data_IF_549554390883
#
_entry.id   IF_549554390883
#
_cell.length_a   1.000
_cell.length_b   1.000
_cell.length_c   1.000
_cell.angle_alpha   90.00
_cell.angle_beta   90.00
_cell.angle_gamma   90.00
#
_symmetry.space_group_name_H-M   'P 1'
#
loop_
_entity.id
_entity.type
_entity.pdbx_description
1 polymer ?
#
# COMPACT_ATOMS: atom_id res chain seq x y z
N UNK A 1 -10.55 5.84 11.99
CA UNK A 1 -10.19 6.47 10.30
C UNK A 1 -11.33 6.33 9.55
N UNK A 2 -11.66 7.43 8.67
CA UNK A 2 -12.68 7.21 7.27
C UNK A 2 -11.45 6.85 6.31
N UNK A 3 -12.90 6.55 5.50
CA UNK A 3 -12.17 5.93 3.62
C UNK A 3 -11.15 7.54 3.21
N UNK A 4 -11.99 7.94 3.53
CA UNK A 4 -11.50 9.93 2.82
C UNK A 4 -10.31 10.10 3.18
N UNK A 5 -10.27 10.09 5.09
CA UNK A 5 -9.21 10.40 6.00
C UNK A 5 -7.97 9.49 4.96
N UNK A 6 -8.41 7.65 5.12
CA UNK A 6 -7.25 7.14 4.46
C UNK A 6 -6.46 7.50 3.01
N UNK A 7 -7.58 7.64 1.93
CA UNK A 7 -7.10 8.72 1.00
C UNK A 7 -6.67 9.92 0.50
N UNK A 8 -6.66 10.80 1.85
CA UNK A 8 -6.04 11.65 1.88
C UNK A 8 -4.47 11.26 2.46
N UNK A 9 -4.66 10.62 3.22
CA UNK A 9 -3.10 10.22 4.09
C UNK A 9 -2.20 9.45 2.61
N UNK A 10 -2.76 8.50 1.45
CA UNK A 10 -2.02 8.39 0.37
C UNK A 10 -2.08 9.40 -0.50
N UNK A 11 -2.66 10.73 -0.23
CA UNK A 11 -1.90 11.49 -1.21
C UNK A 11 -3.10 11.53 -2.62
N UNK A 12 -4.03 10.81 -2.33
CA UNK A 12 -4.89 10.58 -3.67
C UNK A 12 -6.14 11.42 -4.16
N UNK A 13 -5.89 12.32 -5.32
CA UNK A 13 -6.71 13.25 -5.47
C UNK A 13 -8.10 12.60 -5.58
N UNK A 14 -9.00 13.55 -5.15
CA UNK A 14 -10.58 13.11 -5.64
C UNK A 14 -10.83 13.81 -6.90
N UNK A 15 -11.88 13.11 -7.48
CA UNK A 15 -12.42 13.50 -9.04
C UNK A 15 -13.70 13.18 -8.69
N UNK A 16 -14.63 14.27 -8.84
CA UNK A 16 -16.40 13.89 -9.19
C UNK A 16 -16.02 13.06 -10.73
N UNK A 17 -16.69 11.98 -10.55
CA UNK A 17 -16.80 11.19 -11.51
C UNK A 17 -18.78 11.25 -11.53
N UNK A 18 -19.19 11.17 -13.09
CA UNK A 18 -20.59 10.81 -12.96
C UNK A 18 -21.27 9.40 -13.09
N UNK A 19 -20.83 8.70 -12.68
CA UNK A 19 -21.24 6.91 -12.42
C UNK A 19 -22.40 6.65 -12.10
N UNK A 20 -23.54 6.18 -13.08
CA UNK A 20 -24.35 5.29 -13.11
C UNK A 20 -24.21 3.97 -12.57
N UNK A 21 -24.47 3.38 -11.24
CA UNK A 21 -24.22 2.04 -10.81
C UNK A 21 -25.46 1.07 -11.38
N UNK A 22 -25.05 0.06 -12.44
CA UNK A 22 -26.09 -0.72 -12.66
C UNK A 22 -26.20 -2.25 -11.56
N UNK A 23 -25.17 -2.26 -11.12
CA UNK A 23 -24.46 -3.52 -10.08
C UNK A 23 -25.06 -3.33 -8.64
N UNK A 24 -25.59 -4.03 -8.24
CA UNK A 24 -26.50 -3.88 -6.83
C UNK A 24 -25.32 -4.50 -5.77
N UNK A 25 -24.33 -3.40 -5.78
CA UNK A 25 -23.17 -3.68 -4.75
C UNK A 25 -22.71 -2.45 -3.70
N UNK A 26 -22.45 -2.41 -2.79
CA UNK A 26 -22.20 -1.57 -1.47
C UNK A 26 -22.53 0.31 -2.06
N UNK A 27 -23.32 0.31 -1.17
CA UNK A 27 -23.10 2.08 -1.42
C UNK A 27 -22.17 2.89 -1.23
N UNK A 28 -21.22 2.00 -0.31
CA UNK A 28 -20.39 2.80 0.51
C UNK A 28 -18.89 2.60 -0.72
N UNK A 29 -19.17 1.06 -1.66
CA UNK A 29 -17.90 1.46 -3.41
C UNK A 29 -18.81 1.96 -3.98
N UNK A 30 -20.11 1.93 -4.42
CA UNK A 30 -20.40 3.08 -5.23
C UNK A 30 -19.88 4.57 -4.56
N UNK A 31 -19.87 5.45 -3.52
CA UNK A 31 -19.26 6.62 -3.32
C UNK A 31 -18.14 6.40 -3.08
N UNK A 32 -17.20 5.53 -3.11
CA UNK A 32 -16.03 5.63 -3.48
C UNK A 32 -15.57 5.76 -4.82
N UNK A 33 -15.93 4.76 -6.09
CA UNK A 33 -15.87 4.78 -7.71
C UNK A 33 -15.94 5.97 -7.89
N UNK A 34 -17.06 6.92 -7.29
CA UNK A 34 -17.17 8.05 -8.12
C UNK A 34 -16.41 9.33 -7.86
N UNK A 35 -15.49 8.86 -6.45
CA UNK A 35 -14.21 9.96 -6.32
C UNK A 35 -12.88 9.08 -6.76
N UNK A 36 -12.82 8.45 -7.14
CA UNK A 36 -11.37 7.32 -7.06
C UNK A 36 -11.31 6.23 -8.17
N UNK A 37 -12.08 6.02 -9.19
CA UNK A 37 -12.10 5.39 -10.82
C UNK A 37 -10.81 6.04 -11.06
N UNK A 38 -10.76 4.90 -12.00
CA UNK A 38 -8.90 5.38 -12.65
C UNK A 38 -7.74 5.73 -11.81
N UNK A 39 -7.43 5.17 -10.99
CA UNK A 39 -6.64 6.01 -9.91
C UNK A 39 -5.69 4.59 -9.46
N UNK A 40 -4.17 5.24 -9.44
CA UNK A 40 -3.07 4.41 -8.85
C UNK A 40 -2.83 4.51 -7.45
N UNK A 41 -3.00 3.41 -6.75
CA UNK A 41 -2.62 3.30 -5.17
C UNK A 41 -0.76 3.25 -4.89
N UNK A 42 -0.28 2.98 -3.75
CA UNK A 42 0.93 2.33 -3.60
C UNK A 42 1.06 0.80 -3.57
N UNK A 43 -0.12 0.39 -3.51
CA UNK A 43 0.02 -1.52 -3.44
C UNK A 43 -0.95 -1.79 -4.40
N UNK A 44 -1.25 -1.30 -5.37
CA UNK A 44 -2.61 -1.57 -6.40
C UNK A 44 -3.03 -0.46 -6.79
N UNK A 45 -4.33 -0.92 -8.29
CA UNK A 45 -4.99 0.00 -8.73
C UNK A 45 -6.29 -0.04 -9.08
N UNK A 46 -7.32 0.91 -8.95
CA UNK A 46 -8.28 1.44 -9.18
C UNK A 46 -9.21 1.42 -9.87
N UNK A 47 -9.46 0.58 -10.90
CA UNK A 47 -9.54 0.74 -12.15
C UNK A 47 -11.29 2.16 -12.55
N UNK A 48 -11.08 2.21 -14.34
CA UNK A 48 -12.00 2.88 -14.55
C UNK A 48 -13.06 2.23 -14.60
N UNK A 49 -14.94 2.37 -14.87
CA UNK A 49 -16.30 2.07 -14.80
C UNK A 49 -16.21 1.00 -15.67
N UNK A 50 -15.63 1.90 -16.97
CA UNK A 50 -15.61 0.68 -18.34
C UNK A 50 -14.51 -0.84 -17.84
N UNK A 51 -13.48 -0.50 -17.71
CA UNK A 51 -12.71 -1.29 -17.14
C UNK A 51 -13.63 -2.75 -16.14
N UNK A 52 -14.02 -2.02 -15.38
CA UNK A 52 -14.76 -2.68 -13.80
C UNK A 52 -16.21 -3.63 -14.95
N UNK A 53 -16.87 -3.10 -15.38
CA UNK A 53 -17.79 -3.59 -16.44
C UNK A 53 -17.27 -4.54 -17.15
N UNK A 54 -16.04 -4.70 -18.12
CA UNK A 54 -15.93 -5.55 -18.70
C UNK A 54 -15.46 -6.50 -18.02
N UNK A 55 -14.35 -6.63 -17.12
CA UNK A 55 -13.71 -7.17 -15.74
C UNK A 55 -14.94 -8.47 -15.04
N UNK A 56 -15.90 -7.76 -14.84
CA UNK A 56 -16.66 -8.56 -14.15
C UNK A 56 -17.79 -9.45 -14.74
N UNK A 57 -17.95 -8.53 -16.23
CA UNK A 57 -18.42 -10.15 -17.43
C UNK A 57 -17.87 -11.20 -17.73
N UNK A 58 -16.63 -11.01 -17.17
CA UNK A 58 -15.94 -12.35 -17.50
C UNK A 58 -15.71 -13.58 -16.13
N UNK A 59 -15.35 -14.52 -16.68
CA UNK A 59 -15.39 -15.49 -16.06
C UNK A 59 -13.63 -15.38 -15.06
N UNK A 60 -13.36 -15.50 -13.43
CA UNK A 60 -14.46 -16.44 -12.89
C UNK A 60 -15.47 -15.64 -12.25
N UNK A 61 -16.00 -14.30 -12.75
CA UNK A 61 -16.70 -13.45 -11.83
C UNK A 61 -18.18 -13.61 -11.96
N UNK A 62 -18.12 -13.67 -13.71
CA UNK A 62 -19.59 -14.01 -14.43
C UNK A 62 -20.90 -13.05 -13.55
N UNK A 63 -20.74 -11.73 -13.68
CA UNK A 63 -21.63 -10.65 -12.79
C UNK A 63 -21.92 -11.22 -11.41
N UNK A 64 -21.48 -12.54 -10.16
CA UNK A 64 -22.07 -12.97 -9.24
C UNK A 64 -20.95 -11.72 -8.52
N UNK A 65 -19.49 -11.53 -9.15
CA UNK A 65 -18.42 -10.59 -8.60
C UNK A 65 -18.11 -9.64 -9.45
N UNK A 66 -18.12 -8.40 -8.57
CA UNK A 66 -17.47 -7.17 -8.99
C UNK A 66 -16.47 -6.79 -8.51
N UNK A 67 -15.46 -6.93 -10.06
CA UNK A 67 -14.13 -6.33 -9.77
C UNK A 67 -13.67 -5.04 -10.42
N UNK A 68 -13.26 -4.17 -9.06
CA UNK A 68 -13.21 -3.15 -9.23
C UNK A 68 -11.63 -2.11 -8.85
N UNK A 69 -10.63 -2.87 -8.87
CA UNK A 69 -9.66 -3.29 -8.46
C UNK A 69 -8.56 -4.40 -8.88
N UNK A 70 -7.24 -4.10 -8.80
CA UNK A 70 -5.98 -5.02 -8.77
C UNK A 70 -5.08 -4.91 -7.79
N UNK A 71 -3.84 -5.40 -7.54
CA UNK A 71 -2.51 -5.34 -6.88
C UNK A 71 -2.00 -4.99 -7.52
N UNK A 72 -0.59 -4.82 -7.46
CA UNK A 72 0.90 -4.45 -7.83
C UNK A 72 1.01 -6.23 -8.87
N UNK A 73 0.40 -6.91 -8.50
CA UNK A 73 0.98 -8.64 -8.70
C UNK A 73 -0.09 -9.29 -9.43
N UNK A 74 -0.85 -10.02 -8.92
CA UNK A 74 -1.50 -11.07 -9.31
C UNK A 74 -3.21 -11.37 -9.20
N UNK A 75 -3.33 -10.57 -7.96
CA UNK A 75 -4.43 -10.41 -7.43
C UNK A 75 -5.80 -9.15 -7.80
N UNK A 76 -6.68 -10.00 -8.51
CA UNK A 76 -8.12 -8.78 -8.50
C UNK A 76 -8.55 -8.55 -7.04
N UNK A 77 -9.16 -7.40 -7.00
CA UNK A 77 -9.90 -7.21 -5.79
C UNK A 77 -11.64 -7.22 -5.90
N UNK A 78 -12.36 -7.70 -5.86
CA UNK A 78 -13.26 -7.93 -5.93
C UNK A 78 -14.33 -7.75 -4.71
N UNK A 79 -15.73 -7.18 -5.34
CA UNK A 79 -16.91 -7.25 -4.13
C UNK A 79 -18.01 -8.19 -4.91
N UNK A 80 -18.43 -8.69 -3.65
CA UNK A 80 -19.63 -9.58 -3.91
C UNK A 80 -21.30 -8.68 -4.58
N UNK A 81 -22.02 -9.28 -5.30
CA UNK A 81 -22.82 -8.53 -6.08
C UNK A 81 -23.82 -8.88 -5.25
N UNK A 82 -25.12 -8.53 -4.73
CA UNK A 82 -26.64 -8.81 -4.36
C UNK A 82 -26.05 -9.41 -2.94
N UNK A 83 -25.39 -8.73 -2.11
CA UNK A 83 -24.89 -9.18 -0.73
C UNK A 83 -25.97 -8.23 0.38
N UNK A 84 -26.13 -8.97 1.76
CA UNK A 84 -26.50 -8.70 2.35
C UNK A 84 -26.27 -7.42 3.51
N UNK A 85 -26.92 -6.35 3.64
CA UNK A 85 -25.98 -5.49 5.06
C UNK A 85 -24.97 -6.35 5.67
N UNK A 86 -25.43 -7.55 6.29
CA UNK A 86 -24.39 -7.87 7.53
C UNK A 86 -23.25 -8.91 6.93
N UNK A 87 -23.39 -9.21 5.57
CA UNK A 87 -22.32 -10.15 4.77
C UNK A 87 -20.97 -9.32 4.80
N UNK A 88 -19.69 -10.30 4.86
CA UNK A 88 -18.60 -10.14 4.14
C UNK A 88 -18.89 -10.08 2.48
N UNK A 89 -18.55 -9.43 2.14
CA UNK A 89 -18.90 -8.63 0.55
C UNK A 89 -17.09 -8.28 0.13
N UNK A 90 -16.23 -8.24 0.47
CA UNK A 90 -15.08 -7.82 -0.14
C UNK A 90 -14.10 -9.22 -0.12
N UNK A 91 -13.34 -9.12 -1.09
CA UNK A 91 -11.93 -9.99 -1.16
C UNK A 91 -11.18 -9.98 -2.41
N UNK A 92 -10.27 -10.67 -2.47
CA UNK A 92 -9.08 -10.22 -3.33
C UNK A 92 -9.65 -12.37 -3.69
N UNK A 93 -9.04 -11.91 -5.57
CA UNK A 93 -8.99 -13.27 -6.22
C UNK A 93 -7.08 -13.03 -7.06
N UNK A 94 -6.87 -14.41 -6.61
CA UNK A 94 -5.30 -14.68 -7.41
C UNK A 94 -5.46 -15.11 -8.34
N UNK A 95 -5.28 -14.90 -9.57
CA UNK A 95 -5.31 -15.76 -11.06
C UNK A 95 -4.68 -16.13 -11.32
N UNK A 96 -3.55 -16.43 -10.65
CA UNK A 96 -2.58 -17.28 -11.14
C UNK A 96 -2.08 -18.56 -10.13
N UNK A 97 -3.12 -18.63 -9.03
CA UNK A 97 -3.20 -19.66 -8.30
C UNK A 97 -5.04 -20.50 -8.08
N UNK A 98 -5.59 -19.71 -7.90
CA UNK A 98 -7.20 -19.89 -7.86
C UNK A 98 -7.85 -20.01 -9.20
N UNK A 99 -8.67 -21.36 -9.52
CA UNK A 99 -9.56 -21.02 -10.62
C UNK A 99 -10.66 -20.47 -10.41
N UNK A 100 -11.42 -20.02 -9.11
CA UNK A 100 -12.44 -19.33 -8.54
C UNK A 100 -11.98 -18.44 -7.68
N UNK A 101 -13.12 -17.08 -7.53
CA UNK A 101 -13.38 -16.54 -6.47
C UNK A 101 -13.43 -17.10 -5.07
N UNK A 102 -12.59 -17.12 -3.82
CA UNK A 102 -13.32 -17.45 -2.99
C UNK A 102 -14.35 -16.93 -2.34
N UNK A 103 -14.57 -17.02 -0.49
CA UNK A 103 -15.40 -16.21 0.10
C UNK A 103 -14.85 -15.41 0.51
N UNK A 104 -15.87 -14.25 0.59
CA UNK A 104 -15.54 -12.86 0.80
C UNK A 104 -14.77 -12.58 2.48
N UNK A 105 -14.34 -11.81 2.70
CA UNK A 105 -13.27 -11.52 3.73
C UNK A 105 -13.29 -10.69 4.80
N UNK A 106 -14.54 -9.37 3.90
CA UNK A 106 -13.84 -8.16 4.56
C UNK A 106 -15.96 -8.04 4.29
N UNK A 107 -16.03 -6.87 5.06
CA UNK A 107 -17.36 -6.36 5.29
C UNK A 107 -17.47 -5.01 5.03
N UNK A 108 -16.31 -4.20 5.31
CA UNK A 108 -15.92 -3.03 4.95
C UNK A 108 -15.17 -2.54 4.09
N UNK A 109 -14.85 -1.72 3.21
CA UNK A 109 -14.01 -1.38 1.90
C UNK A 109 -13.02 -0.59 3.20
N UNK A 110 -12.96 0.01 4.29
CA UNK A 110 -11.44 0.44 4.34
C UNK A 110 -10.78 -0.89 5.26
N UNK A 111 -11.27 -1.44 5.99
CA UNK A 111 -10.76 -2.66 6.58
C UNK A 111 -10.44 -3.50 5.54
N UNK A 112 -10.89 -3.57 3.89
CA UNK A 112 -10.31 -4.60 3.09
C UNK A 112 -9.32 -3.55 2.41
N UNK A 113 -8.80 -2.42 2.11
CA UNK A 113 -7.90 -1.26 1.17
C UNK A 113 -6.98 -1.56 2.43
N UNK A 114 -6.83 -1.42 4.15
CA UNK A 114 -6.02 -1.79 4.70
C UNK A 114 -5.48 -3.45 4.78
N UNK A 115 -6.24 -4.25 4.37
CA UNK A 115 -5.44 -5.58 4.92
C UNK A 115 -4.44 -5.70 3.27
N UNK A 116 -5.27 -5.27 2.23
CA UNK A 116 -3.95 -5.12 1.20
C UNK A 116 -2.86 -4.40 1.19
N UNK A 117 -2.68 -3.74 1.65
CA UNK A 117 -1.79 -2.18 2.20
C UNK A 117 -0.86 -3.26 3.23
N UNK A 118 -1.51 -3.55 3.74
CA UNK A 118 -0.68 -5.02 4.93
C UNK A 118 0.38 -5.98 4.29
N UNK A 119 -0.84 -6.22 2.76
CA UNK A 119 0.01 -7.66 2.86
C UNK A 119 0.81 -7.02 1.67
N UNK A 120 1.10 -6.15 0.53
CA UNK A 120 1.63 -5.70 0.08
C UNK A 120 3.21 -5.49 0.98
N UNK A 121 2.92 -4.43 1.88
CA UNK A 121 3.79 -4.39 2.62
C UNK A 121 4.93 -5.44 3.10
N UNK A 122 4.30 -6.52 3.77
CA UNK A 122 4.74 -7.70 4.19
C UNK A 122 5.51 -8.69 3.01
N UNK A 123 4.86 -8.55 1.72
CA UNK A 123 5.34 -8.98 0.86
C UNK A 123 6.75 -8.06 0.06
N UNK A 124 6.67 -6.86 -0.03
CA UNK A 124 7.87 -6.15 -0.35
C UNK A 124 9.13 -5.90 0.83
N UNK A 125 8.62 -6.37 2.39
CA UNK A 125 9.84 -6.41 3.21
C UNK A 125 10.08 -7.88 2.66
N UNK A 126 10.01 -8.66 2.03
CA UNK A 126 10.77 -10.22 1.26
C UNK A 126 11.63 -9.93 -0.07
N UNK A 127 10.92 -9.05 -0.35
CA UNK A 127 11.63 -9.14 -1.88
C UNK A 127 12.82 -7.51 -2.45
N UNK A 128 12.25 -7.03 -1.28
CA UNK A 128 12.65 -5.19 -1.98
C UNK A 128 13.58 -4.97 -0.39
N UNK A 129 14.67 -4.25 -0.37
CA UNK A 129 15.57 -3.63 0.72
C UNK A 129 16.20 -3.06 0.35
N UNK A 130 16.55 -1.77 1.16
CA UNK A 130 16.60 -0.56 0.72
C UNK A 130 18.35 -0.15 1.62
N UNK A 131 19.24 0.62 1.03
CA UNK A 131 20.39 1.25 1.71
C UNK A 131 20.24 2.29 2.30
N UNK A 132 20.42 2.51 3.53
CA UNK A 132 20.44 3.78 4.27
C UNK A 132 21.68 4.34 4.08
N UNK A 133 21.26 5.48 3.67
CA UNK A 133 23.19 6.74 3.54
C UNK A 133 22.60 7.65 4.02
N UNK A 134 23.84 8.39 4.76
CA UNK A 134 24.16 9.25 5.72
C UNK A 134 24.75 10.51 4.75
N UNK A 135 23.63 11.01 4.53
CA UNK A 135 24.00 12.37 3.26
C UNK A 135 24.31 13.23 4.53
N UNK A 136 23.99 13.86 5.67
CA UNK A 136 24.44 15.19 6.03
C UNK A 136 25.13 15.10 7.23
N UNK A 137 25.98 15.72 7.98
CA UNK A 137 26.33 15.65 8.99
C UNK A 137 25.30 16.17 10.21
N UNK A 138 25.43 14.99 10.94
CA UNK A 138 24.82 14.89 12.72
C UNK A 138 25.36 14.82 13.56
N UNK A 139 25.07 15.11 14.58
CA UNK A 139 25.08 15.10 16.34
C UNK A 139 25.40 13.10 16.39
N UNK A 140 26.44 13.05 17.66
CA UNK A 140 26.66 11.51 17.97
C UNK A 140 24.75 10.85 18.46
N UNK A 141 24.22 11.94 19.23
CA UNK A 141 23.05 11.50 19.68
C UNK A 141 21.95 11.23 18.88
N UNK A 142 22.19 12.41 17.91
CA UNK A 142 21.14 11.99 16.36
C UNK A 142 21.59 10.89 15.61
N UNK A 143 22.52 10.76 15.47
CA UNK A 143 23.06 9.00 15.19
C UNK A 143 22.62 7.93 15.16
N UNK A 144 22.62 8.08 16.59
CA UNK A 144 22.80 7.17 17.77
C UNK A 144 20.95 7.06 17.86
N UNK A 145 19.98 7.46 17.31
CA UNK A 145 18.54 7.95 17.63
C UNK A 145 18.02 7.09 16.11
N UNK A 146 18.90 7.83 14.62
CA UNK A 146 18.74 7.02 13.31
C UNK A 146 19.12 5.58 13.47
N UNK A 147 20.52 5.18 14.67
CA UNK A 147 20.68 3.92 14.16
C UNK A 147 19.35 2.89 15.18
N UNK A 148 19.06 3.41 16.11
CA UNK A 148 18.14 2.68 16.53
C UNK A 148 16.55 2.67 16.05
N UNK A 149 16.25 3.36 15.27
CA UNK A 149 14.45 3.93 14.22
C UNK A 149 15.12 3.09 13.46
N UNK A 150 16.67 2.61 12.60
CA UNK A 150 16.67 2.06 11.68
C UNK A 150 17.30 0.53 11.83
N UNK A 151 16.99 0.49 13.21
CA UNK A 151 16.97 -1.42 13.52
C UNK A 151 18.52 -1.84 13.40
N UNK A 152 19.70 -1.18 13.32
CA UNK A 152 20.99 -0.81 12.70
C UNK A 152 21.65 -1.08 13.89
N UNK A 153 22.83 -2.11 13.94
CA UNK A 153 23.32 -2.41 14.79
C UNK A 153 24.99 -2.52 14.79
N UNK A 154 24.97 -0.74 14.19
CA UNK A 154 26.61 0.10 14.30
C UNK A 154 26.50 0.29 15.55
N UNK A 155 28.21 0.64 15.89
CA UNK A 155 28.74 0.93 17.46
C UNK A 155 28.98 2.36 17.03
N UNK A 156 29.10 3.01 18.12
CA UNK A 156 28.97 4.24 18.34
C UNK A 156 30.24 4.89 17.65
N UNK A 157 31.63 3.88 17.88
CA UNK A 157 32.64 4.29 17.10
C UNK A 157 32.29 4.39 15.86
N UNK A 158 31.77 3.35 14.68
CA UNK A 158 31.56 3.25 13.83
C UNK A 158 30.67 4.35 12.97
N UNK A 159 29.66 5.08 14.08
CA UNK A 159 28.81 5.91 13.19
C UNK A 159 29.60 7.28 13.43
N UNK A 160 30.47 7.44 14.43
CA UNK A 160 31.61 8.43 14.09
C UNK A 160 32.67 8.71 13.08
N UNK A 161 33.08 7.40 12.86
CA UNK A 161 33.77 7.57 11.43
C UNK A 161 32.81 7.86 10.44
N UNK A 162 31.74 7.14 10.03
CA UNK A 162 30.80 7.15 8.94
C UNK A 162 30.85 8.50 8.88
N UNK A 163 30.13 9.55 9.93
CA UNK A 163 29.92 10.68 9.86
C UNK A 163 30.54 11.94 9.39
N UNK A 164 32.41 11.40 9.35
CA UNK A 164 33.17 12.24 9.08
C UNK A 164 33.14 12.52 7.20
N UNK A 165 32.62 11.38 6.42
CA UNK A 165 32.60 11.71 5.10
C UNK A 165 31.35 11.52 4.92
N UNK A 166 30.56 11.77 4.25
CA UNK A 166 29.50 11.67 3.93
C UNK A 166 29.44 12.06 2.18
N UNK A 167 28.49 11.32 1.19
CA UNK A 167 27.23 10.34 1.35
C UNK A 167 28.89 9.08 2.09
N UNK A 168 27.98 8.09 3.14
CA UNK A 168 28.09 7.02 3.52
C UNK A 168 27.05 6.32 3.94
N UNK A 169 27.38 5.05 3.56
CA UNK A 169 26.06 3.81 4.03
C UNK A 169 26.00 3.67 5.43
N UNK A 170 25.21 3.92 6.04
CA UNK A 170 25.36 3.18 7.09
C UNK A 170 24.58 1.48 7.36
N UNK A 171 23.99 0.71 6.20
CA UNK A 171 23.84 -0.24 6.23
C UNK A 171 22.40 -0.39 5.08
N UNK A 172 21.94 -2.08 5.08
CA UNK A 172 20.86 -2.25 5.16
C UNK A 172 19.55 -2.30 5.69
N UNK A 173 18.57 -1.78 5.11
CA UNK A 173 16.78 -1.84 6.17
C UNK A 173 16.10 -2.31 5.37
N UNK A 174 14.75 -2.84 5.73
CA UNK A 174 13.55 -3.62 5.08
C UNK A 174 12.99 -2.84 4.73
N UNK A 175 12.09 -2.88 3.81
CA UNK A 175 10.49 -1.66 3.80
C UNK A 175 9.64 -1.40 4.67
N UNK A 176 9.62 -1.86 5.46
CA UNK A 176 8.82 -1.70 6.43
C UNK A 176 9.62 -0.72 7.61
N UNK A 177 10.76 -0.84 7.66
CA UNK A 177 11.64 -0.08 8.30
C UNK A 177 11.73 1.12 7.66
N UNK A 178 12.06 1.12 6.39
CA UNK A 178 12.14 2.40 5.35
C UNK A 178 10.75 3.34 5.40
N UNK A 179 9.53 3.04 5.10
CA UNK A 179 8.05 2.77 5.45
C UNK A 179 8.51 3.65 6.78
N UNK A 180 8.94 3.24 7.97
CA UNK A 180 8.83 3.77 9.19
C UNK A 180 9.32 4.94 9.41
N UNK A 181 10.62 5.01 8.48
CA UNK A 181 11.18 6.31 8.93
C UNK A 181 11.12 7.34 8.02
N UNK A 182 10.08 7.03 7.34
CA UNK A 182 9.12 8.12 6.10
C UNK A 182 7.90 8.65 6.87
N UNK A 183 7.46 8.17 7.82
CA UNK A 183 6.32 8.74 8.90
C UNK A 183 6.85 10.26 9.23
N UNK A 184 5.59 11.12 8.97
CA UNK A 184 5.67 12.36 9.89
C UNK A 184 6.27 11.98 11.40
N UNK A 185 6.14 11.20 12.13
CA UNK A 185 7.44 11.25 13.56
C UNK A 185 8.37 11.05 13.65
N UNK A 186 8.95 10.72 12.59
CA UNK A 186 10.63 10.41 12.20
C UNK A 186 11.16 11.41 10.67
N UNK A 187 10.22 12.40 10.67
CA UNK A 187 10.37 13.20 9.69
C UNK A 187 11.84 14.25 9.66
N UNK A 188 12.78 14.21 10.71
CA UNK A 188 13.56 14.71 10.89
C UNK A 188 15.26 13.83 10.49
N UNK A 189 14.66 11.97 10.14
CA UNK A 189 15.41 11.59 9.43
C UNK A 189 15.23 11.82 8.33
N UNK A 190 14.70 12.39 7.52
CA UNK A 190 14.92 12.75 5.83
C UNK A 190 15.96 14.23 5.92
N UNK A 191 16.33 14.49 7.04
CA UNK A 191 17.27 15.42 7.05
C UNK A 191 18.86 14.87 6.39
N UNK A 192 18.78 13.63 6.98
CA UNK A 192 20.26 12.93 7.41
C UNK A 192 20.65 11.75 6.11
N UNK A 193 19.23 10.91 6.20
CA UNK A 193 19.21 9.75 5.78
C UNK A 193 18.93 9.92 4.44
N UNK A 194 19.26 9.43 3.54
CA UNK A 194 18.26 8.88 2.12
C UNK A 194 18.16 7.28 2.10
N UNK A 195 17.19 6.77 1.41
CA UNK A 195 17.31 5.24 1.28
C UNK A 195 17.22 5.40 -0.15
N UNK A 196 18.27 4.37 -1.26
CA UNK A 196 17.98 3.70 -2.05
C UNK A 196 17.71 2.37 -2.03
N UNK A 197 16.92 2.12 -2.86
CA UNK A 197 15.72 0.93 -3.48
C UNK A 197 17.04 -0.37 -4.01
N UNK A 198 17.13 -1.35 -3.51
CA UNK A 198 18.13 -2.27 -3.96
C UNK A 198 17.25 -3.23 -5.21
N UNK A 199 17.24 -2.92 -6.00
CA UNK A 199 16.34 -4.22 -7.07
C UNK A 199 17.72 -5.40 -7.25
N UNK A 200 17.57 -6.23 -7.07
CA UNK A 200 17.92 -7.21 -7.40
C UNK A 200 17.85 -8.14 -8.78
#
# INVERSE_FOLDING_TARGET
MTIEQYMDELKIEKKDHNIIFEYPIPDELKRFLKKYEDTELPFGEIFDYGTIKKMSQRPPFNNEWFVFGKDKYFSYWVCKVDATKEEKVYTTWDHEMDECVGEAVCSDLLEFLTSCELDYDDFEDTVTTYTAILYNKASLSTLALINNILGLQISPKELLEKSKRCPNILGTVSHKTMKKAEDETYRFIKQYVKFNKRDW
#
